data_IF_959388004615
#
_entry.id   IF_959388004615
#
_cell.length_a   1.000
_cell.length_b   1.000
_cell.length_c   1.000
_cell.angle_alpha   90.00
_cell.angle_beta   90.00
_cell.angle_gamma   90.00
#
_symmetry.space_group_name_H-M   'P 1'
#
loop_
_entity.id
_entity.type
_entity.pdbx_description
1 polymer ?
#
# COMPACT_ATOMS: atom_id res chain seq x y z
N UNK A 1 13.05 -5.82 19.85
CA UNK A 1 12.99 -6.04 18.55
C UNK A 1 12.31 -7.04 18.07
N UNK A 2 11.48 -6.90 16.85
CA UNK A 2 11.11 -8.24 16.09
C UNK A 2 11.20 -7.78 14.63
N UNK A 3 11.43 -8.68 13.51
CA UNK A 3 11.34 -8.98 12.45
C UNK A 3 10.13 -9.56 11.81
N UNK A 4 9.22 -9.14 11.03
CA UNK A 4 8.12 -9.56 10.91
C UNK A 4 8.01 -10.34 9.46
N UNK A 5 7.79 -11.68 9.00
CA UNK A 5 7.58 -12.63 7.94
C UNK A 5 6.27 -12.73 7.48
N UNK A 6 5.50 -12.31 6.33
CA UNK A 6 4.62 -13.04 5.33
C UNK A 6 4.67 -14.86 4.90
N UNK A 7 3.87 -14.82 4.72
CA UNK A 7 3.51 -15.69 3.52
C UNK A 7 4.47 -15.47 2.16
N UNK A 8 4.51 -14.60 1.78
CA UNK A 8 5.65 -14.11 1.02
C UNK A 8 6.95 -13.83 1.24
N UNK A 9 7.09 -12.41 1.56
CA UNK A 9 8.91 -12.29 2.31
C UNK A 9 9.02 -11.46 3.29
N UNK A 10 9.62 -11.13 4.06
CA UNK A 10 9.78 -10.19 5.08
C UNK A 10 9.82 -8.77 4.93
N UNK A 11 9.01 -8.59 6.36
CA UNK A 11 9.27 -6.98 6.06
C UNK A 11 10.35 -6.16 6.31
N UNK A 12 10.94 -4.97 5.55
CA UNK A 12 12.06 -4.59 5.67
C UNK A 12 12.06 -3.75 7.49
N UNK A 13 12.89 -4.14 7.90
CA UNK A 13 13.15 -2.96 9.62
C UNK A 13 12.88 -3.93 10.68
N UNK A 14 13.19 -3.22 11.57
CA UNK A 14 12.69 -3.64 12.75
C UNK A 14 11.60 -3.23 13.33
N UNK A 15 10.73 -4.04 14.37
CA UNK A 15 9.65 -3.52 14.95
C UNK A 15 9.48 -3.92 16.59
N UNK A 16 9.29 -2.88 17.30
CA UNK A 16 8.70 -2.82 18.98
C UNK A 16 7.79 -3.65 19.19
N UNK A 17 7.25 -4.29 19.92
CA UNK A 17 6.49 -4.84 20.66
C UNK A 17 5.03 -4.13 20.58
N UNK A 18 5.05 -2.81 21.14
CA UNK A 18 4.10 -1.63 21.14
C UNK A 18 3.39 -1.05 19.88
N UNK A 19 3.91 -1.61 18.59
CA UNK A 19 3.57 -1.69 17.42
C UNK A 19 2.58 -2.95 16.98
N UNK A 20 2.86 -4.18 18.06
CA UNK A 20 2.19 -5.13 17.09
C UNK A 20 1.22 -5.63 18.59
N UNK A 21 -0.06 -6.55 17.85
CA UNK A 21 -1.01 -7.01 18.37
C UNK A 21 -0.59 -8.94 18.49
N UNK A 22 -1.00 -9.04 19.50
CA UNK A 22 -1.17 -10.69 19.67
C UNK A 22 -2.04 -11.10 18.64
N UNK A 23 -1.75 -11.92 17.78
CA UNK A 23 -2.56 -12.52 16.82
C UNK A 23 -3.82 -13.42 18.15
N UNK A 24 -4.50 -13.61 17.83
CA UNK A 24 -5.68 -14.63 17.97
C UNK A 24 -5.69 -15.76 17.24
N UNK A 25 -5.08 -16.09 16.14
CA UNK A 25 -4.96 -17.34 15.60
C UNK A 25 -3.78 -17.64 14.98
N UNK A 26 -3.70 -19.07 14.92
CA UNK A 26 -2.31 -19.43 14.53
C UNK A 26 -2.15 -19.11 12.62
N UNK A 27 -1.15 -18.50 12.70
CA UNK A 27 -1.01 -17.96 11.39
C UNK A 27 0.44 -18.93 10.95
N UNK A 28 1.32 -18.75 10.17
CA UNK A 28 2.00 -19.25 8.87
C UNK A 28 3.69 -19.32 10.26
N UNK A 29 4.01 -20.76 10.04
CA UNK A 29 5.37 -21.28 10.58
C UNK A 29 6.70 -20.26 10.51
N UNK A 30 7.70 -20.10 11.46
CA UNK A 30 8.63 -19.36 10.63
C UNK A 30 9.22 -19.78 9.45
N UNK A 31 9.28 -21.05 9.80
CA UNK A 31 10.15 -22.04 8.42
C UNK A 31 9.49 -21.92 7.27
N UNK A 32 7.86 -21.54 7.23
CA UNK A 32 7.70 -21.07 5.64
C UNK A 32 7.67 -19.87 5.66
N UNK A 33 8.44 -18.77 6.28
CA UNK A 33 8.83 -17.38 5.63
C UNK A 33 9.56 -17.26 4.41
N UNK A 34 9.47 -17.45 3.34
CA UNK A 34 10.97 -16.75 2.54
C UNK A 34 11.45 -15.63 3.19
N UNK A 35 13.01 -16.21 3.33
CA UNK A 35 13.79 -15.10 4.10
C UNK A 35 14.90 -14.72 2.56
N UNK A 36 14.35 -14.75 1.42
CA UNK A 36 15.33 -14.04 0.07
C UNK A 36 15.01 -12.58 -0.02
N UNK A 37 13.89 -12.15 -0.05
CA UNK A 37 13.81 -11.11 -0.26
C UNK A 37 13.26 -10.16 1.31
N UNK A 38 13.64 -9.13 0.90
CA UNK A 38 12.82 -7.93 2.17
C UNK A 38 11.62 -7.36 1.17
N UNK A 39 10.46 -6.63 1.48
CA UNK A 39 9.81 -5.91 1.31
C UNK A 39 9.79 -4.97 2.18
N UNK A 40 9.23 -3.74 1.44
CA UNK A 40 8.74 -2.07 2.65
C UNK A 40 7.52 -3.09 2.80
N UNK A 41 6.53 -1.94 3.91
CA UNK A 41 5.57 -2.08 4.27
C UNK A 41 4.59 -2.08 3.18
N UNK A 42 4.41 -0.87 2.63
CA UNK A 42 3.83 -0.58 1.54
C UNK A 42 3.96 -1.46 0.41
N UNK A 43 4.93 -2.44 0.01
CA UNK A 43 4.84 -3.23 -0.83
C UNK A 43 3.95 -4.37 -0.03
N UNK A 44 4.85 -4.39 0.54
CA UNK A 44 3.80 -6.18 1.64
C UNK A 44 2.53 -5.93 1.65
N UNK A 45 1.93 -4.87 1.80
CA UNK A 45 0.59 -4.44 2.26
C UNK A 45 -0.19 -4.60 -0.11
N UNK A 46 0.42 -3.92 -0.57
CA UNK A 46 0.28 -4.44 -2.21
C UNK A 46 0.12 -5.73 -2.57
N UNK A 47 1.22 -6.47 -2.01
CA UNK A 47 1.38 -8.00 -2.64
C UNK A 47 0.06 -8.56 -1.62
N UNK A 48 -0.08 -8.40 -0.33
CA UNK A 48 -1.17 -8.97 0.43
C UNK A 48 -2.63 -8.82 0.22
N UNK A 49 -2.88 -7.56 0.33
CA UNK A 49 -4.18 -7.08 0.48
C UNK A 49 -4.46 -6.56 -1.06
N UNK A 50 -3.89 -6.31 -2.40
CA UNK A 50 -3.72 -5.71 -3.40
C UNK A 50 -3.83 -4.18 -3.10
N UNK A 51 -3.16 -3.80 -2.27
CA UNK A 51 -2.32 -2.02 -1.90
C UNK A 51 -3.92 -1.51 -0.90
N UNK A 52 -3.52 -0.97 -0.48
CA UNK A 52 -4.26 0.21 0.91
C UNK A 52 -5.41 0.75 0.40
N UNK A 53 -5.64 0.80 -1.01
CA UNK A 53 -7.07 1.29 -1.85
C UNK A 53 -6.42 3.23 -1.89
N UNK A 54 -5.85 3.30 -1.80
CA UNK A 54 -5.37 4.68 -1.82
C UNK A 54 -5.00 4.94 -3.24
N UNK A 55 -5.36 5.61 -4.52
CA UNK A 55 -5.34 6.30 -5.38
C UNK A 55 -5.74 7.56 -5.36
N UNK A 56 -3.68 8.31 -5.68
CA UNK A 56 -4.00 9.82 -6.18
C UNK A 56 -3.30 10.24 -7.39
N UNK A 57 -3.63 10.84 -7.92
CA UNK A 57 -2.94 11.43 -9.43
C UNK A 57 -2.09 12.71 -9.00
N UNK A 58 -0.99 12.92 -9.94
CA UNK A 58 -0.04 14.27 -9.82
C UNK A 58 -0.12 14.71 -10.98
N UNK A 59 -1.52 14.60 -11.53
CA UNK A 59 -1.92 15.72 -12.85
C UNK A 59 -1.49 17.61 -12.44
N UNK A 60 -1.55 17.76 -13.04
CA UNK A 60 -1.09 19.17 -13.09
C UNK A 60 -2.30 19.91 -14.44
N UNK A 61 -3.08 19.39 -14.72
CA UNK A 61 -4.13 19.68 -15.66
C UNK A 61 -5.39 19.02 -15.20
N UNK A 62 -6.35 19.18 -16.35
CA UNK A 62 -7.76 18.66 -16.16
C UNK A 62 -7.64 17.41 -16.34
N UNK A 63 -8.04 16.41 -15.00
CA UNK A 63 -7.81 14.94 -15.33
C UNK A 63 -9.24 14.57 -16.35
N UNK A 64 -8.79 14.44 -17.78
CA UNK A 64 -10.16 13.98 -18.71
C UNK A 64 -9.34 13.22 -19.24
N UNK A 65 -8.47 13.06 -19.20
CA UNK A 65 -7.46 11.84 -20.42
C UNK A 65 -7.00 10.72 -19.78
N UNK A 66 -7.21 9.58 -19.93
CA UNK A 66 -6.37 8.68 -19.64
C UNK A 66 -4.91 8.45 -18.97
N UNK A 67 -4.37 9.83 -19.06
CA UNK A 67 -2.85 10.14 -18.38
C UNK A 67 -3.16 10.43 -17.12
N UNK A 68 -4.29 11.12 -16.97
CA UNK A 68 -4.77 10.79 -15.04
C UNK A 68 -4.81 9.10 -14.85
N UNK A 69 -4.69 8.65 -13.69
CA UNK A 69 -4.23 7.25 -13.03
C UNK A 69 -5.67 6.96 -12.53
N UNK A 70 -6.71 8.23 -12.05
CA UNK A 70 -7.39 8.16 -11.53
C UNK A 70 -8.74 8.20 -12.56
N UNK A 71 -8.69 8.79 -13.39
CA UNK A 71 -9.44 8.59 -14.53
C UNK A 71 -9.52 7.21 -15.63
N UNK A 72 -8.46 6.84 -15.59
CA UNK A 72 -7.70 5.77 -16.25
C UNK A 72 -8.35 4.78 -15.61
N UNK A 73 -8.43 4.64 -14.54
CA UNK A 73 -8.80 3.15 -13.61
C UNK A 73 -10.51 3.68 -12.93
N UNK A 74 -10.94 4.68 -13.48
CA UNK A 74 -12.61 5.08 -13.54
C UNK A 74 -12.84 5.66 -12.07
N UNK A 75 -11.86 5.82 -11.71
CA UNK A 75 -12.01 7.10 -10.34
C UNK A 75 -11.87 7.81 -10.15
N UNK A 76 -12.81 9.06 -9.10
CA UNK A 76 -12.65 10.19 -9.49
C UNK A 76 -11.89 10.48 -8.51
N UNK A 77 -11.29 11.76 -8.81
CA UNK A 77 -9.83 12.30 -8.05
C UNK A 77 -10.77 12.91 -6.55
N UNK A 78 -9.90 13.08 -5.33
CA UNK A 78 -10.30 13.46 -4.01
C UNK A 78 -9.53 14.63 -3.82
N UNK A 79 -9.59 15.14 -2.56
CA UNK A 79 -8.65 16.23 -2.41
C UNK A 79 -6.87 15.71 -1.87
N UNK A 80 -7.09 14.50 -2.11
CA UNK A 80 -5.81 13.53 -2.23
C UNK A 80 -5.02 14.16 -3.31
N UNK A 81 -5.59 14.57 -4.11
CA UNK A 81 -4.61 14.11 -5.93
C UNK A 81 -4.84 15.77 -6.06
N UNK A 82 -5.79 16.84 -5.78
CA UNK A 82 -5.03 17.99 -5.98
C UNK A 82 -5.83 18.90 -4.78
N UNK A 83 -5.06 19.87 -4.24
CA UNK A 83 -5.40 20.78 -2.93
C UNK A 83 -6.11 22.17 -3.35
N UNK A 84 -5.50 22.86 -4.61
CA UNK A 84 -5.52 24.17 -5.02
C UNK A 84 -5.91 24.40 -6.70
N UNK A 85 -6.15 23.86 -7.52
CA UNK A 85 -6.54 23.73 -8.52
C UNK A 85 -7.78 23.12 -8.85
N UNK A 86 -8.72 23.52 -9.97
CA UNK A 86 -10.01 23.10 -10.62
C UNK A 86 -9.44 21.54 -11.35
N UNK A 87 -9.82 20.47 -10.80
CA UNK A 87 -10.26 19.51 -11.37
C UNK A 87 -11.44 18.92 -12.05
N UNK A 88 -11.65 18.22 -12.84
CA UNK A 88 -12.61 18.46 -13.55
C UNK A 88 -13.10 16.92 -13.52
N UNK A 89 -12.36 15.96 -13.00
CA UNK A 89 -12.65 14.44 -13.19
C UNK A 89 -12.68 14.47 -11.23
N UNK A 90 -13.91 14.89 -10.35
CA UNK A 90 -13.89 14.81 -9.58
C UNK A 90 -15.55 14.33 -9.04
#
# INVERSE_FOLDING_TARGET
>A
MYKVGTTHWLIKGWFNSGNMQHATANFILAEQVNKQKELTLRETVQVVSGGQGFLSCSCKSSCQTKRCVCFKTSIKCNSRCHNSFTCSNK
#
